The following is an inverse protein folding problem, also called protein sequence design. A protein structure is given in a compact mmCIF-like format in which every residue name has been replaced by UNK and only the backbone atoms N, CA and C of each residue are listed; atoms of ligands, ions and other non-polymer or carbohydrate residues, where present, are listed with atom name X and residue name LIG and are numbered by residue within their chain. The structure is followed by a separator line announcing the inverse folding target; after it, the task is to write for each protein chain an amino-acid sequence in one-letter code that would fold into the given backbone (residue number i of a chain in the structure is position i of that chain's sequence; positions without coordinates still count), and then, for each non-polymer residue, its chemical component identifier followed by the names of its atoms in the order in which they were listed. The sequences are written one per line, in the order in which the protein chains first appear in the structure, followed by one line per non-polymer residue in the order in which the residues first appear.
data_IF_455402116646
#
_entry.id   IF_455402116646
#
_cell.length_a   1.000
_cell.length_b   1.000
_cell.length_c   1.000
_cell.angle_alpha   90.00
_cell.angle_beta   90.00
_cell.angle_gamma   90.00
#
_symmetry.space_group_name_H-M   'P 1'
#
loop_
_entity.id
_entity.type
_entity.pdbx_description
1 polymer ?
#
# COMPACT_ATOMS: atom_id res chain seq x y z
N UNK A 1 66.32 -59.79 -19.14
CA UNK A 1 65.35 -59.25 -18.43
C UNK A 1 65.49 -57.42 -18.98
N UNK A 2 64.91 -57.32 -19.90
CA UNK A 2 64.34 -55.86 -20.20
C UNK A 2 63.84 -55.12 -19.35
N UNK A 3 64.58 -53.62 -19.12
CA UNK A 3 64.12 -52.78 -17.89
C UNK A 3 62.96 -52.04 -18.71
N UNK A 4 61.59 -51.97 -18.43
CA UNK A 4 61.13 -51.08 -18.71
C UNK A 4 60.92 -49.79 -17.92
N UNK A 5 61.36 -48.70 -18.56
CA UNK A 5 61.27 -47.36 -17.65
C UNK A 5 60.07 -46.41 -18.33
N UNK A 6 58.85 -46.48 -16.87
CA UNK A 6 58.10 -46.20 -16.97
C UNK A 6 57.92 -44.50 -17.14
N UNK A 7 57.13 -43.77 -18.19
CA UNK A 7 57.39 -42.15 -18.54
C UNK A 7 56.82 -41.58 -17.01
N UNK A 8 57.96 -40.75 -16.54
CA UNK A 8 57.45 -39.77 -15.31
C UNK A 8 56.13 -38.78 -15.64
N UNK A 9 55.29 -38.99 -14.59
CA UNK A 9 53.96 -38.36 -14.88
C UNK A 9 54.62 -36.99 -14.92
N UNK A 10 54.62 -35.84 -15.71
CA UNK A 10 55.03 -34.44 -16.19
C UNK A 10 53.47 -33.83 -14.74
N UNK A 11 53.84 -33.47 -13.76
CA UNK A 11 53.18 -32.53 -12.67
C UNK A 11 52.69 -31.50 -13.65
N UNK A 12 51.70 -31.24 -14.10
CA UNK A 12 51.20 -29.98 -14.52
C UNK A 12 51.22 -28.80 -12.95
N UNK A 13 52.36 -27.71 -13.21
CA UNK A 13 52.28 -27.00 -12.24
C UNK A 13 51.25 -26.01 -12.01
N UNK A 14 49.79 -25.95 -11.30
CA UNK A 14 49.29 -24.68 -11.30
C UNK A 14 49.84 -23.45 -11.45
N UNK A 15 48.86 -22.95 -12.84
CA UNK A 15 48.93 -21.84 -13.56
C UNK A 15 49.06 -20.77 -12.04
N UNK A 16 49.73 -19.88 -11.82
CA UNK A 16 49.61 -18.52 -10.88
C UNK A 16 48.38 -17.32 -11.60
N UNK A 17 47.58 -17.06 -11.26
CA UNK A 17 46.82 -15.48 -11.96
C UNK A 17 48.10 -14.26 -12.20
N UNK A 18 47.48 -14.01 -13.33
CA UNK A 18 48.68 -12.73 -13.82
C UNK A 18 47.77 -11.53 -12.82
N UNK A 19 48.80 -10.55 -12.97
CA UNK A 19 48.04 -9.40 -12.29
C UNK A 19 46.85 -9.10 -13.22
N UNK A 20 47.20 -8.53 -14.37
CA UNK A 20 46.49 -8.37 -15.36
C UNK A 20 44.34 -8.82 -15.07
N UNK A 21 44.92 -10.74 -15.17
CA UNK A 21 43.73 -11.35 -14.82
C UNK A 21 42.52 -10.90 -13.78
N UNK A 22 43.58 -10.45 -12.71
CA UNK A 22 43.09 -9.96 -11.16
C UNK A 22 42.25 -8.60 -11.21
N UNK A 23 42.96 -7.48 -12.38
CA UNK A 23 42.50 -6.20 -12.38
C UNK A 23 41.31 -6.70 -13.22
N UNK A 24 41.34 -7.31 -14.41
CA UNK A 24 40.33 -7.17 -14.97
C UNK A 24 39.20 -7.83 -14.22
N UNK A 25 39.33 -8.60 -13.52
CA UNK A 25 38.20 -9.59 -13.15
C UNK A 25 37.27 -8.08 -11.99
N UNK A 26 38.16 -7.57 -11.16
CA UNK A 26 37.80 -6.87 -10.02
C UNK A 26 37.28 -5.41 -10.64
N UNK A 27 37.19 -5.01 -12.69
CA UNK A 27 36.96 -4.49 -13.18
C UNK A 27 35.29 -4.75 -13.29
N UNK A 28 35.44 -6.25 -13.79
CA UNK A 28 34.09 -6.59 -14.33
C UNK A 28 33.11 -6.87 -12.85
N UNK A 29 34.06 -7.35 -11.67
CA UNK A 29 32.94 -7.04 -10.60
C UNK A 29 32.59 -5.79 -9.95
N UNK A 30 33.38 -4.40 -10.15
CA UNK A 30 32.70 -3.39 -10.08
C UNK A 30 31.97 -3.15 -11.01
N UNK A 31 31.88 -2.98 -11.99
CA UNK A 31 30.65 -2.71 -13.46
C UNK A 31 29.25 -3.94 -12.94
N UNK A 32 29.80 -5.10 -12.42
CA UNK A 32 28.42 -5.91 -12.27
C UNK A 32 27.66 -5.39 -10.84
N UNK A 33 28.47 -5.55 -10.20
CA UNK A 33 27.91 -4.60 -8.29
C UNK A 33 27.00 -3.40 -8.88
N UNK A 34 27.99 -2.67 -9.60
CA UNK A 34 27.18 -1.41 -9.90
C UNK A 34 25.90 -1.17 -10.35
N UNK A 35 26.01 -2.35 -11.24
CA UNK A 35 24.44 -2.71 -11.94
C UNK A 35 23.52 -3.22 -11.12
N UNK A 36 23.96 -4.06 -10.35
CA UNK A 36 23.18 -4.74 -9.48
C UNK A 36 22.50 -3.96 -8.34
N UNK A 37 23.50 -3.25 -7.89
CA UNK A 37 22.63 -1.80 -7.04
C UNK A 37 21.62 -0.69 -7.73
N UNK A 38 21.55 -0.41 -8.74
CA UNK A 38 20.80 0.19 -9.62
C UNK A 38 19.46 -1.13 -10.13
N UNK A 39 19.73 -1.87 -10.37
CA UNK A 39 18.52 -2.99 -10.31
C UNK A 39 17.42 -2.76 -9.10
N UNK A 40 18.46 -3.15 -7.89
CA UNK A 40 17.79 -3.53 -6.46
C UNK A 40 16.91 -2.57 -5.90
N UNK A 41 17.35 -1.06 -6.17
CA UNK A 41 16.53 -0.18 -6.06
C UNK A 41 15.35 0.44 -6.93
N UNK A 42 15.39 0.01 -7.97
CA UNK A 42 13.78 0.23 -8.94
C UNK A 42 12.76 -0.84 -8.56
N UNK A 43 13.65 -2.40 -8.30
CA UNK A 43 12.87 -3.32 -8.15
C UNK A 43 12.28 -2.96 -6.41
N UNK A 44 12.51 -2.37 -5.60
CA UNK A 44 11.67 -2.35 -3.64
C UNK A 44 11.27 -0.78 -3.96
N UNK A 45 11.17 -0.38 -5.21
CA UNK A 45 10.25 0.71 -5.41
C UNK A 45 8.56 0.36 -5.65
N UNK A 46 8.68 -0.63 -6.25
CA UNK A 46 7.09 -1.04 -6.96
C UNK A 46 7.20 -1.75 -6.09
N UNK A 47 7.39 -2.43 -5.73
CA UNK A 47 7.24 -3.55 -4.55
C UNK A 47 6.33 -3.28 -3.39
N UNK A 48 7.43 -1.83 -2.94
CA UNK A 48 6.92 -1.34 -1.87
C UNK A 48 5.30 -0.96 -2.18
N UNK A 49 5.00 -0.20 -3.27
CA UNK A 49 3.73 0.22 -3.68
C UNK A 49 3.01 -0.78 -3.74
N UNK A 50 2.96 -1.80 -4.42
CA UNK A 50 2.36 -3.04 -4.78
C UNK A 50 1.90 -3.73 -3.13
N UNK A 51 2.63 -3.79 -2.26
CA UNK A 51 2.88 -4.44 -0.74
C UNK A 51 1.58 -3.36 -0.12
N UNK A 52 1.83 -1.97 -0.58
CA UNK A 52 0.97 -1.16 0.52
C UNK A 52 -0.48 -1.39 -0.36
N UNK A 53 -0.66 -1.64 -1.42
CA UNK A 53 -1.76 -1.63 -2.21
C UNK A 53 -2.44 -2.80 -2.04
N UNK A 54 -1.86 -4.11 -1.84
CA UNK A 54 -2.39 -5.47 -1.08
C UNK A 54 -2.60 -5.71 0.04
N UNK A 55 -2.07 -4.38 0.93
CA UNK A 55 -2.31 -4.71 2.81
C UNK A 55 -3.49 -3.64 2.52
N UNK A 56 -4.32 -2.69 1.74
CA UNK A 56 -5.49 -2.20 1.82
C UNK A 56 -6.48 -2.96 1.53
N UNK A 57 -5.94 -3.52 0.29
CA UNK A 57 -7.23 -4.67 -0.36
C UNK A 57 -7.50 -5.54 1.13
N UNK A 58 -6.60 -6.15 1.52
CA UNK A 58 -6.64 -7.77 2.66
C UNK A 58 -7.33 -6.86 3.93
N UNK A 59 -7.29 -5.64 4.15
CA UNK A 59 -7.44 -5.07 5.46
C UNK A 59 -8.95 -4.77 4.74
N UNK A 60 -9.22 -3.95 3.89
CA UNK A 60 -10.37 -3.84 3.61
C UNK A 60 -11.46 -5.24 3.40
N UNK A 61 -10.85 -5.81 2.81
CA UNK A 61 -11.81 -7.41 2.69
C UNK A 61 -11.79 -8.32 4.32
N UNK A 62 -10.95 -7.89 4.93
CA UNK A 62 -10.86 -8.44 6.46
C UNK A 62 -12.51 -7.85 7.30
N UNK A 63 -12.42 -5.88 7.36
CA UNK A 63 -13.09 -5.48 7.41
C UNK A 63 -14.32 -6.01 7.47
N UNK A 64 -14.56 -6.25 6.12
CA UNK A 64 -15.91 -6.29 5.21
C UNK A 64 -16.52 -7.98 5.66
N UNK A 65 -15.44 -8.93 5.87
CA UNK A 65 -15.61 -10.18 6.50
C UNK A 65 -15.88 -10.43 7.90
N UNK A 66 -15.16 -9.41 8.31
CA UNK A 66 -15.48 -9.41 10.05
C UNK A 66 -16.81 -8.30 10.38
N UNK A 67 -16.99 -7.21 9.81
CA UNK A 67 -18.37 -7.28 9.84
C UNK A 67 -19.71 -8.02 9.98
N UNK A 68 -19.48 -8.39 9.07
CA UNK A 68 -20.81 -10.11 8.96
C UNK A 68 -20.42 -10.67 9.64
N UNK A 69 -19.23 -10.84 9.97
CA UNK A 69 -19.36 -12.16 11.35
C UNK A 69 -19.85 -11.68 12.52
N UNK A 70 -19.12 -10.41 12.83
CA UNK A 70 -19.17 -10.04 14.18
C UNK A 70 -20.68 -9.46 14.43
N UNK A 71 -21.39 -8.97 13.20
CA UNK A 71 -23.08 -8.56 13.65
C UNK A 71 -22.34 -7.09 13.94
N UNK A 72 -21.42 -6.78 13.53
CA UNK A 72 -21.73 -5.12 14.20
C UNK A 72 -20.89 -3.99 13.03
N UNK A 73 -20.77 -2.69 12.54
CA UNK A 73 -20.01 -2.11 11.43
C UNK A 73 -18.69 -2.36 12.05
N UNK A 74 -17.59 -2.53 10.78
CA UNK A 74 -16.53 -2.37 10.85
C UNK A 74 -15.74 -0.97 9.93
N UNK A 75 -15.31 -0.54 10.05
CA UNK A 75 -14.58 0.85 9.93
C UNK A 75 -13.43 0.98 9.30
N UNK A 76 -12.72 1.78 7.98
CA UNK A 76 -11.61 1.79 7.57
C UNK A 76 -11.44 3.08 7.71
N UNK A 77 -10.97 4.18 8.36
CA UNK A 77 -10.93 5.26 8.63
C UNK A 77 -9.87 6.12 7.75
N UNK A 78 -9.17 7.15 6.74
CA UNK A 78 -8.09 7.36 5.56
C UNK A 78 -7.62 8.72 6.54
N UNK A 79 -6.52 8.92 6.22
CA UNK A 79 -6.01 10.27 6.57
C UNK A 79 -4.74 10.11 5.65
N UNK A 80 -4.83 10.87 4.48
CA UNK A 80 -4.11 11.31 3.39
C UNK A 80 -2.85 11.85 3.70
N UNK A 81 -2.97 12.63 4.47
CA UNK A 81 -1.70 13.44 5.36
C UNK A 81 -1.28 12.57 6.75
N UNK A 82 -1.67 11.86 7.25
CA UNK A 82 -1.37 11.10 8.53
C UNK A 82 0.00 10.40 8.15
N UNK A 83 0.65 10.82 9.48
CA UNK A 83 1.90 10.35 9.69
C UNK A 83 2.79 9.77 11.03
N UNK A 84 3.50 9.05 11.39
CA UNK A 84 3.58 8.80 12.59
C UNK A 84 4.15 9.76 13.69
N UNK A 85 2.95 9.88 14.44
CA UNK A 85 3.15 11.49 15.54
C UNK A 85 2.34 12.26 15.25
N UNK A 86 1.76 12.20 13.73
CA UNK A 86 0.80 13.65 12.99
C UNK A 86 -0.02 13.06 12.29
N UNK A 87 -0.99 14.08 12.40
CA UNK A 87 -2.48 13.65 11.18
C UNK A 87 -2.56 14.87 10.12
N UNK A 88 -1.31 15.40 10.09
CA UNK A 88 -2.06 16.69 8.93
C UNK A 88 -0.50 16.49 8.15
N UNK A 89 0.92 15.96 8.39
CA UNK A 89 2.02 16.36 7.42
C UNK A 89 2.54 14.48 7.29
N UNK A 90 2.42 13.82 6.76
CA UNK A 90 2.59 12.65 6.31
C UNK A 90 2.11 12.13 5.14
N UNK A 91 3.24 10.92 4.72
CA UNK A 91 2.53 10.00 3.27
C UNK A 91 1.07 9.39 3.70
N UNK A 92 0.82 9.54 4.84
CA UNK A 92 -0.55 8.74 4.74
C UNK A 92 -0.55 7.90 5.64
N UNK A 93 -1.98 8.03 6.46
CA UNK A 93 -2.28 6.39 7.15
C UNK A 93 -3.96 6.17 7.17
N UNK A 94 -4.17 4.66 7.26
CA UNK A 94 -5.17 4.15 7.84
C UNK A 94 -5.00 3.01 8.89
N UNK A 95 -6.82 3.50 9.37
CA UNK A 95 -6.61 2.78 11.27
C UNK A 95 -8.66 1.76 10.87
N UNK A 96 -8.17 0.83 12.28
CA UNK A 96 -9.09 -0.40 11.39
C UNK A 96 -10.17 -0.24 13.21
N UNK A 97 -11.26 0.41 13.12
CA UNK A 97 -12.34 0.59 13.69
C UNK A 97 -13.38 -0.06 14.11
N UNK A 98 -13.43 -1.20 15.26
CA UNK A 98 -14.92 -2.04 15.52
C UNK A 98 -15.70 -0.92 15.96
N UNK A 99 -16.90 -1.09 15.32
CA UNK A 99 -17.87 -0.32 16.30
C UNK A 99 -18.75 -0.84 16.68
N UNK A 100 -18.74 -1.73 18.15
CA UNK A 100 -19.72 -2.44 18.65
C UNK A 100 -20.89 -2.08 19.14
N UNK A 101 -20.56 -1.22 19.34
CA UNK A 101 -22.02 -0.16 20.08
C UNK A 101 -22.72 0.17 18.97
N UNK A 102 -22.64 0.43 17.68
CA UNK A 102 -22.85 1.29 16.17
C UNK A 102 -23.08 2.68 16.60
N UNK A 103 -21.89 2.89 17.29
CA UNK A 103 -22.11 4.65 18.07
C UNK A 103 -21.18 5.45 16.96
N UNK A 104 -20.49 4.75 16.31
CA UNK A 104 -20.05 5.42 14.93
C UNK A 104 -20.99 5.59 13.39
N UNK A 105 -21.79 4.50 13.53
CA UNK A 105 -22.67 4.31 12.32
C UNK A 105 -23.83 5.19 12.65
N UNK A 106 -24.57 5.74 14.17
CA UNK A 106 -24.72 6.74 14.63
C UNK A 106 -24.76 8.46 14.46
N UNK A 107 -23.41 8.44 14.67
CA UNK A 107 -23.04 9.79 14.53
C UNK A 107 -20.82 9.46 14.42
N UNK A 108 -20.65 9.88 13.14
CA UNK A 108 -19.12 9.23 12.57
C UNK A 108 -18.43 10.08 12.51
N UNK A 109 -18.59 11.17 13.06
CA UNK A 109 -17.36 12.33 13.31
C UNK A 109 -17.06 12.09 14.77
N UNK A 110 -17.26 11.10 15.44
CA UNK A 110 -16.57 10.49 16.50
C UNK A 110 -15.56 9.65 16.44
N UNK A 111 -15.52 9.03 14.90
CA UNK A 111 -14.34 8.74 14.26
C UNK A 111 -13.45 8.84 13.76
N UNK A 112 -13.20 10.35 13.58
CA UNK A 112 -12.00 11.43 13.67
C UNK A 112 -11.70 11.77 14.44
N UNK A 113 -12.47 11.58 15.73
CA UNK A 113 -11.86 11.71 17.25
C UNK A 113 -10.97 10.91 18.02
N UNK A 114 -11.29 10.05 17.32
CA UNK A 114 -10.43 8.86 17.66
C UNK A 114 -8.78 9.17 18.50
N UNK A 115 -8.56 8.58 19.52
CA UNK A 115 -6.88 8.24 19.24
C UNK A 115 -6.07 7.49 18.39
N UNK A 116 -5.10 7.95 18.13
CA UNK A 116 -4.12 7.24 16.94
C UNK A 116 -3.39 6.13 17.43
N UNK A 117 -3.84 5.25 18.41
CA UNK A 117 -3.39 4.56 19.66
C UNK A 117 -4.30 3.04 19.30
N UNK A 118 -3.81 1.86 19.47
CA UNK A 118 -5.02 0.91 19.54
C UNK A 118 -5.07 0.97 20.91
N UNK A 119 -6.62 0.49 20.93
CA UNK A 119 -7.32 0.01 22.08
C UNK A 119 -8.81 -0.54 21.50
N UNK A 120 -8.44 -2.05 21.67
CA UNK A 120 -9.22 -2.84 20.55
C UNK A 120 -10.24 -3.18 22.30
N UNK A 121 -10.27 -2.26 23.43
CA UNK A 121 -11.11 -2.66 24.40
C UNK A 121 -12.00 -1.62 24.47
N UNK A 122 -11.81 -0.70 24.14
CA UNK A 122 -13.01 0.42 24.15
C UNK A 122 -14.41 -0.24 23.81
N UNK A 123 -15.38 0.46 24.90
CA UNK A 123 -17.17 -0.27 25.38
C UNK A 123 -17.47 0.33 24.52
N UNK A 124 -17.73 1.70 23.63
CA UNK A 124 -18.38 1.97 22.38
C UNK A 124 -17.89 1.56 20.91
N UNK A 125 -16.26 1.29 20.83
CA UNK A 125 -15.95 1.25 19.96
C UNK A 125 -14.59 1.40 19.91
N UNK A 126 -13.68 0.68 18.96
CA UNK A 126 -11.84 1.04 19.73
C UNK A 126 -10.76 0.71 18.20
N UNK A 127 -9.83 1.33 17.94
CA UNK A 127 -8.81 1.15 16.85
C UNK A 127 -8.85 -0.34 17.59
N UNK A 128 -8.45 -0.70 16.06
CA UNK A 128 -8.02 -2.38 16.40
C UNK A 128 -7.17 -2.51 15.91
N UNK A 129 -6.50 -1.04 14.23
CA UNK A 129 -5.18 -1.46 14.00
C UNK A 129 -4.62 -0.33 13.13
N UNK A 130 -3.73 -0.03 12.66
CA UNK A 130 -3.62 1.01 12.49
C UNK A 130 -2.08 0.83 11.29
N UNK A 131 -1.90 1.37 10.27
CA UNK A 131 -0.94 1.05 9.43
C UNK A 131 -0.74 2.98 8.26
N UNK A 132 0.78 2.78 8.31
CA UNK A 132 1.34 3.97 8.29
C UNK A 132 1.82 3.87 6.94
N UNK A 133 2.04 4.54 6.12
CA UNK A 133 2.46 4.13 4.35
C UNK A 133 3.59 4.52 4.41
N UNK A 134 4.27 5.11 5.75
CA UNK A 134 5.83 5.25 5.54
C UNK A 134 6.40 4.00 5.83
N UNK A 135 6.08 2.89 6.12
CA UNK A 135 6.70 1.75 7.22
C UNK A 135 7.16 0.81 5.69
N UNK A 136 6.55 1.22 4.25
CA UNK A 136 6.83 0.89 3.04
C UNK A 136 7.77 1.34 2.86
N UNK A 137 9.02 1.74 3.46
CA UNK A 137 10.24 2.27 3.25
C UNK A 137 9.84 4.10 2.42
N UNK A 138 8.86 4.44 2.58
CA UNK A 138 8.94 6.34 2.62
C UNK A 138 8.40 6.40 1.42
N UNK A 139 8.40 5.23 -0.07
CA UNK A 139 8.41 5.55 -1.36
C UNK A 139 6.43 5.36 -1.45
N UNK A 140 5.65 5.53 -0.87
CA UNK A 140 4.29 5.30 -0.98
C UNK A 140 3.44 6.78 -0.30
N UNK A 141 2.90 7.36 -0.76
CA UNK A 141 1.67 7.87 -0.23
C UNK A 141 0.02 8.22 -1.07
N UNK A 142 -0.29 8.59 -0.09
CA UNK A 142 -1.74 8.88 -0.50
C UNK A 142 -1.66 9.65 -1.68
N UNK A 143 -2.11 9.79 -2.94
CA UNK A 143 -2.19 11.14 -3.87
C UNK A 143 -2.51 10.13 -5.72
N UNK A 144 -3.47 10.94 -5.96
CA UNK A 144 -3.45 10.21 -7.45
C UNK A 144 -2.57 11.33 -8.26
N UNK A 145 -1.60 10.29 -9.09
CA UNK A 145 -0.98 11.26 -10.48
C UNK A 145 -1.78 12.09 -11.70
N UNK A 146 -2.79 11.53 -11.43
CA UNK A 146 -3.77 12.11 -12.59
C UNK A 146 -4.97 12.14 -12.33
N UNK A 147 -5.25 13.35 -11.48
CA UNK A 147 -6.99 13.66 -10.44
C UNK A 147 -7.64 14.12 -11.58
N UNK A 148 -9.13 13.28 -11.28
CA UNK A 148 -9.87 13.64 -12.24
C UNK A 148 -9.69 13.10 -13.72
N UNK A 149 -8.80 12.23 -14.20
CA UNK A 149 -9.17 11.60 -15.08
C UNK A 149 -10.23 10.06 -14.63
N UNK A 150 -11.73 10.11 -15.85
CA UNK A 150 -12.38 9.31 -15.74
C UNK A 150 -12.23 8.10 -16.41
N UNK A 151 -11.47 8.12 -17.13
CA UNK A 151 -11.44 6.82 -18.35
C UNK A 151 -10.26 5.82 -17.85
N UNK A 152 -9.71 5.89 -16.79
CA UNK A 152 -8.64 4.81 -15.88
C UNK A 152 -9.70 3.37 -15.06
N UNK A 153 -10.87 3.82 -14.85
CA UNK A 153 -10.99 3.09 -14.53
C UNK A 153 -12.43 1.81 -15.48
N UNK A 154 -11.92 0.96 -15.23
CA UNK A 154 -13.37 -0.22 -16.12
C UNK A 154 -14.14 -0.29 -15.79
N UNK A 155 -15.23 -0.85 -16.11
CA UNK A 155 -16.72 -1.45 -15.76
C UNK A 155 -16.45 -2.24 -14.69
N UNK A 156 -17.20 -2.27 -13.46
CA UNK A 156 -18.32 -1.17 -13.52
C UNK A 156 -18.18 0.31 -13.37
N UNK A 157 -17.18 0.86 -12.96
CA UNK A 157 -16.75 2.00 -12.20
C UNK A 157 -16.46 2.88 -13.78
N UNK A 158 -16.92 2.82 -14.74
CA UNK A 158 -17.12 3.88 -15.75
C UNK A 158 -17.44 5.14 -15.38
N UNK A 159 -16.57 6.01 -15.91
CA UNK A 159 -17.01 7.49 -15.35
C UNK A 159 -16.91 8.21 -13.56
N UNK A 160 -15.86 7.30 -13.23
CA UNK A 160 -15.28 7.67 -11.88
C UNK A 160 -14.33 8.10 -11.96
N UNK A 161 -14.20 9.44 -11.29
CA UNK A 161 -13.00 10.23 -11.30
C UNK A 161 -12.13 9.77 -10.53
N UNK A 162 -10.68 9.80 -10.86
CA UNK A 162 -9.40 9.39 -10.31
C UNK A 162 -9.53 10.41 -9.25
N UNK A 163 -9.38 10.12 -7.91
CA UNK A 163 -8.84 11.37 -6.93
C UNK A 163 -7.90 10.63 -6.24
N UNK A 164 -7.28 11.37 -4.91
CA UNK A 164 -6.48 10.84 -4.10
C UNK A 164 -7.75 9.90 -2.98
N UNK A 165 -8.78 10.57 -2.44
CA UNK A 165 -9.71 10.40 -2.17
C UNK A 165 -11.06 11.12 -1.91
N UNK A 166 -12.12 10.12 -2.57
CA UNK A 166 -13.36 11.01 -3.05
C UNK A 166 -13.99 11.18 -2.13
N UNK A 167 -13.73 10.48 -1.10
CA UNK A 167 -14.65 10.53 -0.01
C UNK A 167 -13.99 11.68 1.03
N UNK A 168 -12.99 11.76 1.28
CA UNK A 168 -11.92 12.75 1.97
C UNK A 168 -11.95 14.22 1.83
N UNK A 169 -12.80 14.63 3.03
CA UNK A 169 -12.50 16.37 3.04
C UNK A 169 -11.78 16.81 4.39
N UNK A 170 -11.22 18.01 4.28
CA UNK A 170 -10.76 19.25 5.29
C UNK A 170 -9.49 19.98 4.23
N UNK A 171 -9.07 21.11 4.87
CA UNK A 171 -8.05 21.30 4.41
C UNK A 171 -6.35 21.05 4.84
N UNK A 172 -6.54 20.95 6.07
CA UNK A 172 -5.13 20.57 7.00
C UNK A 172 -5.16 19.21 7.29
N UNK A 173 -5.04 18.59 6.39
CA UNK A 173 -5.08 16.60 6.59
C UNK A 173 -6.25 15.99 6.08
N UNK A 174 -7.00 15.91 4.85
CA UNK A 174 -8.08 15.53 4.90
C UNK A 174 -8.32 14.16 4.31
N UNK A 175 -9.01 13.59 5.59
CA UNK A 175 -9.97 12.52 6.26
C UNK A 175 -10.98 11.95 5.80
N UNK A 176 -11.08 11.19 6.18
CA UNK A 176 -12.96 10.18 5.30
C UNK A 176 -12.44 8.77 6.19
N UNK A 177 -13.94 7.94 5.96
CA UNK A 177 -13.98 6.71 6.29
C UNK A 177 -14.81 5.79 5.68
N UNK A 178 -14.33 4.89 5.65
CA UNK A 178 -15.40 3.59 4.82
C UNK A 178 -15.73 2.83 5.86
N UNK A 179 -17.11 2.77 6.02
CA UNK A 179 -17.80 1.59 7.09
C UNK A 179 -18.32 0.16 6.33
N UNK A 180 -17.44 -0.83 6.82
CA UNK A 180 -18.40 -2.20 6.29
C UNK A 180 -19.23 -2.47 7.44
N UNK A 181 -21.02 -2.93 7.00
CA UNK A 181 -21.99 -3.41 7.77
C UNK A 181 -22.33 -4.71 7.59
N UNK A 182 -23.16 -5.16 8.80
CA UNK A 182 -23.14 -6.98 8.66
C UNK A 182 -24.29 -7.49 7.79
N UNK A 183 -25.02 -6.35 6.78
CA UNK A 183 -25.49 -6.67 5.53
C UNK A 183 -24.86 -6.41 4.72
N UNK A 184 -23.76 -6.85 4.18
CA UNK A 184 -22.70 -6.75 3.34
C UNK A 184 -22.49 -5.14 2.71
N UNK A 185 -23.11 -4.27 3.05
CA UNK A 185 -23.34 -3.03 2.68
C UNK A 185 -21.71 -2.34 2.76
N UNK A 186 -21.42 -1.06 2.08
CA UNK A 186 -20.02 -0.41 2.52
C UNK A 186 -20.80 1.28 2.41
N UNK A 187 -20.44 2.35 3.42
CA UNK A 187 -20.90 3.50 3.06
C UNK A 187 -19.69 3.98 3.66
N UNK A 188 -19.82 5.45 2.88
CA UNK A 188 -18.82 6.74 3.15
C UNK A 188 -19.18 7.91 3.81
N UNK A 189 -18.27 8.14 4.61
CA UNK A 189 -18.66 9.29 5.52
C UNK A 189 -17.29 10.42 5.13
N UNK A 190 -17.27 11.55 5.04
CA UNK A 190 -16.39 12.75 4.75
C UNK A 190 -15.45 13.02 6.28
N UNK A 191 -14.15 13.52 6.32
CA UNK A 191 -13.79 14.02 7.33
C UNK A 191 -14.67 14.99 8.42
N UNK A 192 -15.24 15.56 8.30
CA UNK A 192 -16.70 16.18 9.14
C UNK A 192 -17.74 15.36 9.28
N UNK A 193 -17.51 13.80 9.15
CA UNK A 193 -18.52 12.93 9.87
C UNK A 193 -19.51 12.76 8.93
N UNK A 194 -19.81 13.57 7.67
CA UNK A 194 -21.29 14.11 6.90
C UNK A 194 -21.23 12.83 5.69
N UNK A 195 -22.24 11.62 5.66
CA UNK A 195 -22.36 10.90 4.94
C UNK A 195 -22.65 11.03 3.68
N UNK A 196 -21.83 10.35 2.46
CA UNK A 196 -22.00 10.32 1.22
C UNK A 196 -22.55 9.57 0.64
N UNK A 197 -23.63 10.62 -0.01
CA UNK A 197 -24.82 9.96 -1.18
C UNK A 197 -24.12 9.16 -2.32
N UNK A 198 -22.87 9.58 -2.97
CA UNK A 198 -22.77 9.01 -4.34
C UNK A 198 -21.68 7.12 -4.01
N UNK A 199 -22.39 6.36 -4.54
CA UNK A 199 -22.48 4.83 -4.48
C UNK A 199 -20.96 4.44 -4.68
N UNK A 200 -20.15 5.05 -5.77
CA UNK A 200 -19.47 4.44 -5.85
C UNK A 200 -18.13 5.41 -5.31
N UNK A 201 -17.07 5.27 -5.25
CA UNK A 201 -16.06 5.98 -4.61
C UNK A 201 -14.66 5.34 -4.79
N UNK A 202 -13.70 6.72 -5.31
CA UNK A 202 -11.98 5.92 -5.40
C UNK A 202 -11.34 6.50 -4.43
N UNK A 203 -10.08 5.95 -4.27
CA UNK A 203 -8.78 6.61 -3.83
C UNK A 203 -7.62 6.20 -4.59
N UNK A 204 -6.51 6.78 -4.29
CA UNK A 204 -5.34 6.34 -5.16
C UNK A 204 -3.76 6.71 -4.22
N UNK A 205 -3.28 5.42 -4.02
CA UNK A 205 -1.64 5.44 -3.84
C UNK A 205 -0.87 5.67 -5.22
N UNK A 206 -0.10 6.66 -4.78
CA UNK A 206 1.26 6.44 -5.62
C UNK A 206 2.73 6.71 -5.27
N UNK A 207 3.47 6.52 -5.96
CA UNK A 207 5.15 6.89 -5.26
C UNK A 207 5.19 8.37 -5.48
N UNK A 208 6.13 8.49 -4.21
CA UNK A 208 6.11 10.05 -3.95
C UNK A 208 7.67 10.39 -4.79
N UNK A 209 8.03 9.63 -6.08
CA UNK A 209 8.92 10.23 -6.89
C UNK A 209 7.50 10.21 -8.24
N UNK A 210 6.09 9.93 -8.10
CA UNK A 210 5.44 10.61 -9.41
C UNK A 210 5.27 9.80 -10.47
N UNK A 211 5.83 8.70 -10.76
CA UNK A 211 5.86 7.50 -11.30
C UNK A 211 4.99 6.86 -11.66
N UNK A 212 4.43 5.83 -10.70
CA UNK A 212 3.59 4.87 -10.56
C UNK A 212 2.47 5.32 -9.47
N UNK A 213 1.01 4.24 -9.77
CA UNK A 213 0.33 4.59 -9.11
C UNK A 213 -1.00 3.12 -9.07
N UNK A 214 -1.54 3.49 -7.96
CA UNK A 214 -2.70 2.18 -7.73
C UNK A 214 -3.95 3.58 -7.07
N UNK A 215 -4.56 2.27 -8.46
CA UNK A 215 -6.08 3.54 -7.76
C UNK A 215 -6.49 2.02 -7.56
N UNK A 216 -7.54 2.60 -6.40
CA UNK A 216 -8.98 2.05 -5.69
C UNK A 216 -10.28 2.38 -6.27
N UNK A 217 -10.88 1.92 -6.86
CA UNK A 217 -12.31 1.61 -7.18
C UNK A 217 -13.46 1.10 -6.24
N UNK A 218 -14.28 1.91 -5.39
CA UNK A 218 -15.05 0.71 -4.45
C UNK A 218 -16.43 1.31 -4.98
N UNK A 219 -17.31 0.32 -4.52
CA UNK A 219 -18.49 0.16 -4.71
C UNK A 219 -19.13 -0.05 -3.34
N UNK A 220 -19.75 1.46 -3.05
CA UNK A 220 -20.88 0.86 -1.89
C UNK A 220 -21.82 0.11 -1.57
N UNK A 221 -22.75 0.18 -2.67
CA UNK A 221 -23.53 -1.00 -2.37
C UNK A 221 -23.27 -2.57 -2.16
N UNK A 222 -21.98 -2.65 -2.47
CA UNK A 222 -21.62 -4.21 -2.52
C UNK A 222 -20.53 -3.88 -1.32
N UNK A 223 -19.78 -3.10 -1.13
CA UNK A 223 -18.21 -2.71 -0.46
C UNK A 223 -17.46 -3.79 -2.03
N UNK A 224 -17.56 -3.87 -2.73
CA UNK A 224 -16.81 -4.90 -3.94
C UNK A 224 -15.90 -3.76 -4.25
N UNK A 225 -14.57 -4.02 -4.43
CA UNK A 225 -13.42 -2.93 -4.86
C UNK A 225 -12.73 -3.99 -5.88
N UNK A 226 -12.21 -2.57 -6.85
CA UNK A 226 -11.48 -3.40 -7.73
C UNK A 226 -10.03 -2.00 -7.81
N UNK A 227 -8.80 -2.90 -8.35
CA UNK A 227 -7.35 -2.23 -8.26
C UNK A 227 -6.95 -1.76 -9.75
N UNK A 228 -6.89 -1.03 -10.01
CA UNK A 228 -6.15 -0.69 -11.14
C UNK A 228 -4.90 -0.37 -11.42
N UNK A 229 -3.61 -0.57 -11.82
CA UNK A 229 -2.04 -0.49 -12.07
C UNK A 229 -2.07 0.54 -12.75
N UNK A 230 -1.94 1.82 -13.17
CA UNK A 230 -1.29 2.44 -14.31
C UNK A 230 0.18 2.82 -14.49
N UNK A 231 0.88 1.61 -15.07
CA UNK A 231 2.38 2.01 -15.68
C UNK A 231 2.16 3.21 -16.71
N UNK A 232 2.97 4.36 -16.03
CA UNK A 232 3.11 5.12 -17.07
C UNK A 232 4.45 4.88 -18.18
N UNK A 233 4.32 3.99 -19.46
CA UNK A 233 5.08 4.05 -20.23
C UNK A 233 5.78 4.92 -20.33
#
# INVERSE_FOLDING_TARGET
MPHFVSPAKREQRPGGFTLVEVLVVMAIIGVTTGLALVAYEAVGRRGALQSAAFELQGVLGTARTRAASVGHPVWVVFYPAGGRGTLSTGNGAFLVVEDRQSAFARNPRGLFALPFTVDASGGTGGVSAIFYLEDYGKKVRFGALTPGSTDEFGAPFVGLAVQTCSFCAGTDGPSGAMGFYPDGSARFVDGTGRWISTTNQSLAFSSTQGRDQYLFAISGPSGYMATFSSDQT
#
